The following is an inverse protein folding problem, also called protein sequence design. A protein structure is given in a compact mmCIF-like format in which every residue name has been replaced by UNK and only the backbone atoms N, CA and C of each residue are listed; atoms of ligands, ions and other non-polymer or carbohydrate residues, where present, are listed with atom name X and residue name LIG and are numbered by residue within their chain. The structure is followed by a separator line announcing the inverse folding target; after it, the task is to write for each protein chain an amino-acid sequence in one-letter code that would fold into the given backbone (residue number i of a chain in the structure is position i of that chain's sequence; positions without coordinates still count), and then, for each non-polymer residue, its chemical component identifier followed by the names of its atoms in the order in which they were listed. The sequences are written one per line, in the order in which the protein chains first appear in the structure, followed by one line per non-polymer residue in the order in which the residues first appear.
data_IF_012504095503
#
_entry.id   IF_012504095503
#
_cell.length_a   1.000
_cell.length_b   1.000
_cell.length_c   1.000
_cell.angle_alpha   90.00
_cell.angle_beta   90.00
_cell.angle_gamma   90.00
#
_symmetry.space_group_name_H-M   'P 1'
#
loop_
_entity.id
_entity.type
_entity.pdbx_description
1 polymer ?
#
# COMPACT_ATOMS: atom_id res chain seq x y z
N UNK A 1 -3.19 -20.21 4.03
CA UNK A 1 -3.60 -20.23 5.06
C UNK A 1 -4.19 -21.28 5.08
N UNK A 2 -3.71 -23.07 5.37
CA UNK A 2 -3.94 -23.76 5.35
C UNK A 2 -5.18 -24.33 6.24
N UNK A 3 -6.17 -24.89 5.99
CA UNK A 3 -7.56 -25.21 6.92
C UNK A 3 -6.74 -26.80 7.72
N UNK A 4 -7.02 -27.11 8.84
CA UNK A 4 -6.26 -27.83 9.27
C UNK A 4 -7.84 -28.76 9.80
N UNK A 5 -8.95 -28.30 10.01
CA UNK A 5 -10.35 -29.09 10.98
C UNK A 5 -11.30 -27.98 10.51
N UNK A 6 -12.22 -27.97 11.19
CA UNK A 6 -13.38 -27.16 11.43
C UNK A 6 -13.17 -26.01 12.07
N UNK A 7 -12.08 -25.50 12.78
CA UNK A 7 -11.77 -25.14 13.76
C UNK A 7 -10.40 -24.47 13.85
N UNK A 8 -9.58 -25.12 13.15
CA UNK A 8 -7.65 -24.60 12.95
C UNK A 8 -7.61 -24.13 11.62
N UNK A 9 -6.50 -23.74 11.57
CA UNK A 9 -6.06 -23.32 10.41
C UNK A 9 -4.83 -23.18 11.25
N UNK A 10 -4.00 -23.22 9.62
CA UNK A 10 -2.33 -22.58 9.55
C UNK A 10 -1.67 -21.81 8.81
N UNK A 11 -1.18 -21.11 9.06
CA UNK A 11 -0.09 -19.86 8.50
C UNK A 11 1.32 -20.65 8.56
N UNK A 12 1.66 -20.70 7.34
CA UNK A 12 3.10 -20.56 6.49
C UNK A 12 4.07 -19.80 7.05
N UNK A 13 4.97 -19.49 7.83
CA UNK A 13 5.91 -18.13 7.96
C UNK A 13 7.27 -18.56 6.66
N UNK A 14 7.49 -17.89 5.59
CA UNK A 14 8.71 -18.33 5.05
C UNK A 14 9.86 -17.26 5.31
N UNK A 15 10.97 -17.45 4.73
CA UNK A 15 12.13 -16.39 5.39
C UNK A 15 11.82 -15.75 3.92
N UNK A 16 12.12 -14.29 3.99
CA UNK A 16 12.12 -13.29 3.19
C UNK A 16 13.27 -14.06 1.21
N UNK A 17 12.91 -13.76 0.17
CA UNK A 17 13.80 -13.61 -0.68
C UNK A 17 14.96 -12.68 -0.62
N UNK A 18 16.33 -13.36 -0.29
CA UNK A 18 17.33 -11.81 -0.63
C UNK A 18 16.80 -10.80 -2.09
N UNK A 19 16.93 -9.62 -1.41
CA UNK A 19 16.38 -8.69 -2.49
C UNK A 19 15.24 -7.84 -3.20
N UNK A 20 14.28 -9.09 -2.92
CA UNK A 20 12.43 -8.76 -3.41
C UNK A 20 12.49 -7.16 -3.08
N UNK A 21 11.63 -6.53 -3.82
CA UNK A 21 11.07 -5.62 -3.03
C UNK A 21 9.72 -5.53 -2.02
N UNK A 22 9.61 -4.42 -1.05
CA UNK A 22 8.74 -4.16 -0.58
C UNK A 22 7.22 -3.50 -0.94
N UNK A 23 6.41 -3.63 -0.76
CA UNK A 23 5.41 -3.27 -0.90
C UNK A 23 5.19 -1.57 -0.40
N UNK A 24 4.30 -0.46 -0.35
CA UNK A 24 4.33 0.68 0.24
C UNK A 24 3.63 0.07 1.71
N UNK A 25 2.72 -0.99 1.49
CA UNK A 25 1.69 -1.07 3.21
C UNK A 25 3.14 -1.75 4.42
N UNK A 26 4.19 -2.54 3.43
CA UNK A 26 5.16 -3.35 4.19
C UNK A 26 5.94 -2.47 4.49
N UNK A 27 6.42 -1.59 3.67
CA UNK A 27 7.68 -0.19 4.51
C UNK A 27 6.78 0.55 5.25
N UNK A 28 5.48 0.77 5.28
CA UNK A 28 4.87 1.69 6.38
C UNK A 28 4.84 0.55 7.60
N UNK A 29 4.55 -0.73 7.45
CA UNK A 29 4.75 -1.63 8.58
C UNK A 29 6.39 -1.52 9.36
N UNK A 30 7.07 -1.62 8.57
CA UNK A 30 8.40 -1.89 9.30
C UNK A 30 8.59 -0.56 9.59
N UNK A 31 8.44 0.99 8.99
CA UNK A 31 8.65 2.03 9.41
C UNK A 31 7.67 2.48 11.48
N UNK A 32 6.63 2.07 10.94
CA UNK A 32 6.00 1.78 11.93
C UNK A 32 6.56 0.86 13.47
N UNK A 33 7.04 -0.22 13.26
CA UNK A 33 7.46 -1.42 14.30
C UNK A 33 8.66 -0.55 14.75
N UNK A 34 9.56 -0.40 13.94
CA UNK A 34 10.98 0.52 14.18
C UNK A 34 10.54 1.52 15.05
N UNK A 35 9.67 2.55 15.10
CA UNK A 35 9.13 3.55 15.87
C UNK A 35 8.58 3.09 17.69
N UNK A 36 8.07 1.56 16.91
CA UNK A 36 7.19 1.38 18.26
C UNK A 36 8.10 0.28 18.86
N UNK A 37 10.23 0.03 19.04
CA UNK A 37 10.85 -0.16 19.49
C UNK A 37 10.88 -2.08 19.24
N UNK A 38 9.55 -2.00 18.21
CA UNK A 38 9.34 -3.79 18.10
C UNK A 38 10.13 -4.06 17.29
N UNK A 39 10.86 -4.04 16.49
CA UNK A 39 11.60 -4.15 15.04
C UNK A 39 12.82 -4.58 15.69
N UNK A 40 13.24 -6.10 15.84
CA UNK A 40 14.55 -6.69 15.92
C UNK A 40 15.38 -6.68 14.95
N UNK A 41 16.55 -7.17 15.23
CA UNK A 41 18.17 -6.91 14.26
C UNK A 41 17.45 -8.13 13.23
N UNK A 42 17.16 -9.08 13.71
CA UNK A 42 16.97 -9.96 12.47
C UNK A 42 15.66 -9.50 11.22
N UNK A 43 14.65 -8.85 11.88
CA UNK A 43 14.06 -8.18 10.76
C UNK A 43 14.77 -6.88 9.87
N UNK A 44 15.37 -6.06 10.83
CA UNK A 44 15.87 -5.27 9.73
C UNK A 44 17.16 -5.91 8.76
N UNK A 45 18.14 -6.86 9.26
CA UNK A 45 18.97 -7.34 8.59
C UNK A 45 18.28 -8.27 7.29
N UNK A 46 17.02 -8.37 7.81
CA UNK A 46 16.09 -9.47 6.44
C UNK A 46 15.68 -8.07 5.36
N UNK A 47 14.89 -6.62 5.83
CA UNK A 47 14.96 -5.48 4.94
C UNK A 47 16.13 -5.06 4.36
N UNK A 48 17.35 -4.85 5.28
CA UNK A 48 18.35 -4.51 4.64
C UNK A 48 18.13 -2.92 4.41
N UNK A 49 18.18 -2.13 3.53
CA UNK A 49 18.01 -1.02 3.15
C UNK A 49 16.45 -0.39 2.06
N UNK A 50 16.27 -1.90 2.36
CA UNK A 50 14.45 -1.91 1.16
C UNK A 50 13.68 -0.28 2.16
N UNK A 51 13.85 0.30 2.84
CA UNK A 51 13.11 1.13 3.64
C UNK A 51 13.78 2.98 3.67
N UNK A 52 13.68 3.24 1.82
CA UNK A 52 13.76 4.74 1.95
C UNK A 52 12.46 5.10 1.54
N UNK A 53 12.48 6.81 2.29
CA UNK A 53 11.10 7.21 1.94
C UNK A 53 11.73 8.27 0.67
N UNK A 54 11.26 8.02 0.20
CA UNK A 54 10.85 9.05 -1.27
C UNK A 54 10.38 9.66 -1.24
N UNK A 55 9.67 10.93 -2.07
CA UNK A 55 9.09 11.51 -2.66
C UNK A 55 7.84 11.18 -3.34
N UNK A 56 6.85 11.87 -2.51
CA UNK A 56 5.74 10.86 -3.09
C UNK A 56 5.20 11.36 -5.01
N UNK A 57 5.14 10.61 -5.92
CA UNK A 57 4.80 10.77 -7.11
C UNK A 57 3.44 10.38 -7.20
N UNK A 58 2.37 11.26 -8.22
CA UNK A 58 1.35 10.95 -8.86
C UNK A 58 2.03 10.49 -10.21
N UNK A 59 1.20 9.72 -10.67
CA UNK A 59 1.69 9.30 -12.22
C UNK A 59 0.67 10.05 -13.66
N UNK A 60 1.32 11.14 -14.02
CA UNK A 60 0.31 11.59 -15.12
C UNK A 60 -1.08 10.82 -15.51
N UNK A 61 -1.52 9.73 -15.55
CA UNK A 61 -2.51 9.12 -15.55
C UNK A 61 -3.47 8.55 -14.41
N UNK A 62 -2.92 8.78 -13.16
CA UNK A 62 -3.85 8.95 -12.37
C UNK A 62 -4.04 10.56 -11.79
N UNK A 63 -3.58 10.67 -11.71
CA UNK A 63 -3.69 12.57 -11.84
C UNK A 63 -4.66 13.38 -12.61
N UNK A 64 -4.94 12.36 -14.42
CA UNK A 64 -5.51 12.89 -15.03
C UNK A 64 -6.92 11.74 -14.61
N UNK A 65 -6.87 10.75 -14.08
CA UNK A 65 -7.96 10.39 -13.49
C UNK A 65 -8.91 11.16 -11.97
N UNK A 66 -7.87 11.36 -11.33
CA UNK A 66 -8.47 11.94 -9.88
C UNK A 66 -9.13 13.53 -10.83
N UNK A 67 -8.98 14.27 -11.62
CA UNK A 67 -9.26 15.33 -12.12
C UNK A 67 -10.66 15.23 -13.11
N UNK A 68 -10.85 14.30 -13.33
CA UNK A 68 -12.07 13.91 -14.59
C UNK A 68 -13.48 13.47 -13.32
N UNK A 69 -13.19 13.72 -12.12
CA UNK A 69 -14.16 13.55 -10.71
C UNK A 69 -14.44 14.65 -10.22
N UNK A 70 -15.26 15.68 -10.16
CA UNK A 70 -15.70 16.67 -8.88
C UNK A 70 -15.09 16.48 -7.71
N UNK A 71 -14.38 17.18 -6.97
CA UNK A 71 -13.66 17.23 -6.06
C UNK A 71 -12.88 16.17 -5.56
N UNK A 72 -12.75 15.11 -6.48
CA UNK A 72 -11.73 14.01 -6.12
C UNK A 72 -10.49 14.52 -6.32
N UNK A 73 -9.83 15.25 -7.19
CA UNK A 73 -8.38 15.88 -6.52
C UNK A 73 -8.16 16.58 -5.37
N UNK A 74 -9.16 17.59 -5.06
CA UNK A 74 -9.32 18.02 -3.65
C UNK A 74 -8.84 17.19 -2.61
N UNK A 75 -10.06 16.19 -2.84
CA UNK A 75 -10.29 15.27 -1.34
C UNK A 75 -8.82 14.27 -1.61
N UNK A 76 -8.31 14.51 -2.52
CA UNK A 76 -6.79 13.49 -2.32
C UNK A 76 -6.05 14.16 -2.16
N UNK A 77 -5.93 15.74 -1.87
CA UNK A 77 -4.97 16.28 -1.07
C UNK A 77 -4.97 16.28 0.44
N UNK A 78 -5.87 16.51 0.80
CA UNK A 78 -6.99 16.13 2.03
C UNK A 78 -6.54 14.64 2.60
N UNK A 79 -6.05 13.52 2.08
CA UNK A 79 -5.78 12.38 2.33
C UNK A 79 -4.32 12.31 3.43
N UNK A 80 -4.09 11.75 3.96
CA UNK A 80 -2.93 11.54 5.09
C UNK A 80 -2.25 11.15 4.11
N UNK A 81 -0.58 11.52 4.02
CA UNK A 81 0.47 11.21 2.90
C UNK A 81 0.85 9.40 3.01
N UNK A 82 0.73 9.37 4.01
CA UNK A 82 1.14 7.31 4.47
C UNK A 82 0.11 6.33 2.88
N UNK A 83 -1.61 7.17 3.55
CA UNK A 83 -2.30 6.95 2.83
C UNK A 83 -2.39 6.84 0.98
N UNK A 84 -1.70 8.23 0.57
CA UNK A 84 -1.96 8.60 -0.37
C UNK A 84 -0.53 7.09 -1.14
N UNK A 85 0.26 7.26 -0.37
CA UNK A 85 1.52 6.46 -0.84
C UNK A 85 1.19 5.15 -0.69
N UNK A 86 0.85 4.67 0.09
CA UNK A 86 0.05 3.36 -0.13
C UNK A 86 -0.74 2.52 -0.95
N UNK A 87 -1.73 3.74 -1.37
CA UNK A 87 -2.89 3.19 -2.41
C UNK A 87 -1.86 3.67 -4.09
N UNK A 88 -1.58 4.55 -4.07
CA UNK A 88 -0.58 4.88 -5.39
C UNK A 88 0.47 3.88 -5.69
N UNK A 89 0.47 3.38 -4.82
CA UNK A 89 1.39 1.33 -4.48
C UNK A 89 1.31 0.45 -5.12
N UNK A 90 -0.12 0.96 -4.48
CA UNK A 90 -1.09 -0.64 -4.54
C UNK A 90 -1.91 -0.72 -6.15
N UNK A 91 -2.34 0.78 -6.22
CA UNK A 91 -2.58 0.90 -8.03
C UNK A 91 -1.17 0.37 -9.06
N UNK A 92 -0.06 1.37 -8.84
CA UNK A 92 0.53 1.17 -9.58
C UNK A 92 1.16 0.15 -9.69
N UNK A 93 1.02 -1.05 -8.66
CA UNK A 93 1.93 -2.32 -8.57
C UNK A 93 0.75 -3.32 -9.51
N UNK A 94 -0.22 -2.93 -10.08
CA UNK A 94 -1.41 -3.53 -11.03
C UNK A 94 -0.94 -3.09 -12.57
N UNK A 95 -0.09 -2.52 -12.79
CA UNK A 95 0.19 -1.92 -14.64
C UNK A 95 0.29 -2.88 -14.95
N UNK A 96 1.27 -4.06 -14.64
CA UNK A 96 0.98 -5.24 -15.62
C UNK A 96 0.03 -5.78 -15.98
N UNK A 97 -1.34 -5.98 -15.78
CA UNK A 97 -2.36 -6.21 -15.49
C UNK A 97 -3.48 -5.11 -16.09
N UNK A 98 -3.85 -5.09 -17.21
CA UNK A 98 -4.42 -3.06 -17.73
C UNK A 98 -5.70 -3.49 -16.73
N UNK A 99 -6.47 -4.28 -16.93
CA UNK A 99 -7.80 -4.72 -16.47
C UNK A 99 -8.28 -4.06 -14.76
N UNK A 100 -7.25 -5.15 -14.16
CA UNK A 100 -6.49 -4.82 -12.42
C UNK A 100 -6.53 -3.30 -12.23
N UNK A 101 -5.49 -2.81 -12.89
CA UNK A 101 -5.22 -1.56 -12.59
C UNK A 101 -6.40 -0.42 -13.02
N UNK A 102 -7.11 -0.32 -14.26
CA UNK A 102 -7.78 0.39 -14.44
C UNK A 102 -9.34 0.22 -13.16
N UNK A 103 -9.74 -0.87 -12.76
CA UNK A 103 -10.60 -1.34 -11.44
C UNK A 103 -10.27 -0.61 -10.23
N UNK A 104 -8.59 -0.99 -10.25
CA UNK A 104 -8.73 -0.17 -8.73
C UNK A 104 -8.32 1.42 -8.65
N UNK A 105 -8.11 1.90 -9.94
CA UNK A 105 -8.09 3.43 -10.13
C UNK A 105 -9.04 3.94 -10.29
N UNK A 106 -10.39 3.29 -10.89
CA UNK A 106 -11.59 3.63 -10.77
C UNK A 106 -12.46 3.72 -9.37
N UNK A 107 -12.35 2.51 -8.81
CA UNK A 107 -12.75 2.53 -6.98
C UNK A 107 -11.71 3.31 -6.33
N UNK A 108 -10.32 3.47 -6.65
CA UNK A 108 -9.60 4.58 -5.64
C UNK A 108 -10.37 6.01 -6.01
N UNK A 109 -10.56 6.12 -6.93
CA UNK A 109 -11.10 7.94 -7.41
C UNK A 109 -12.64 8.00 -6.90
N UNK A 110 -13.53 6.77 -6.69
CA UNK A 110 -14.50 7.48 -6.45
C UNK A 110 -14.62 7.28 -4.96
N UNK A 111 -13.54 6.39 -4.19
CA UNK A 111 -13.98 6.49 -3.06
C UNK A 111 -13.30 7.79 -2.52
N UNK A 112 -11.82 8.45 -3.18
CA UNK A 112 -12.05 9.83 -2.39
C UNK A 112 -12.96 10.55 -3.19
N UNK A 113 -13.14 10.85 -4.18
CA UNK A 113 -14.45 11.97 -4.64
C UNK A 113 -15.32 12.12 -3.17
N UNK A 114 -15.55 10.72 -2.47
CA UNK A 114 -16.51 10.87 -1.17
C UNK A 114 -16.11 11.05 0.11
N UNK A 115 -14.61 11.37 -0.29
CA UNK A 115 -13.94 12.06 1.21
C UNK A 115 -13.77 10.62 2.17
N UNK A 116 -13.75 9.23 1.39
CA UNK A 116 -13.62 7.70 2.04
C UNK A 116 -12.38 7.14 1.68
N UNK A 117 -11.88 6.55 2.91
CA UNK A 117 -10.58 5.76 3.35
C UNK A 117 -10.79 4.59 2.95
N UNK A 118 -10.35 3.80 2.82
CA UNK A 118 -10.76 2.41 2.72
C UNK A 118 -9.89 1.30 2.38
N UNK A 119 -9.78 -0.15 3.13
CA UNK A 119 -8.79 -1.15 3.54
C UNK A 119 -8.10 -0.95 4.83
N UNK A 120 -7.39 -1.92 5.00
CA UNK A 120 -6.40 -1.43 6.42
C UNK A 120 -5.35 -0.46 6.68
N UNK A 121 -5.48 0.13 6.02
CA UNK A 121 -4.51 1.80 6.38
C UNK A 121 -4.46 2.36 7.67
N UNK A 122 -4.08 1.83 8.52
CA UNK A 122 -4.13 3.08 9.85
C UNK A 122 -3.30 4.34 9.63
N UNK A 123 -3.84 5.16 10.13
CA UNK A 123 -3.32 6.46 9.60
C UNK A 123 -2.24 6.89 11.01
#
# INVERSE_FOLDING_TARGET
MKKLGPHSRAQRFTPRRRGSPLSEMNKARVLRLIREGRMTPAGLAAIGGAVKREPLRVAPDIRRALRTVPGAWVEFHRLPEAYKRIRLGWIEGARGRPETFATRLRYFVRMTAQGKRYGMVRG
#
